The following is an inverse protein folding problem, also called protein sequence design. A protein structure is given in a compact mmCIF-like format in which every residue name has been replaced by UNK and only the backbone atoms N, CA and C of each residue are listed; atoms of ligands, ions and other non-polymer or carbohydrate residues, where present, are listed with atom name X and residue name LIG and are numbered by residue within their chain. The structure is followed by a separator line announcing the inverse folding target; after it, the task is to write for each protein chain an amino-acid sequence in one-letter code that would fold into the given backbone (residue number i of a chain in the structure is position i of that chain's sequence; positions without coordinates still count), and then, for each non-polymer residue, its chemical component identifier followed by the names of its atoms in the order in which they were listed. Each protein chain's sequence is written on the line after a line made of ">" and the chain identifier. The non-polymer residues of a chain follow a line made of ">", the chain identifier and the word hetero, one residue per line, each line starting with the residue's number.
data_IF_261910178163
#
_entry.id   IF_261910178163
#
_cell.length_a   1.000
_cell.length_b   1.000
_cell.length_c   1.000
_cell.angle_alpha   90.00
_cell.angle_beta   90.00
_cell.angle_gamma   90.00
#
_symmetry.space_group_name_H-M   'P 1'
#
loop_
_entity.id
_entity.type
_entity.pdbx_description
1 polymer ?
#
# COMPACT_ATOMS: atom_id res chain seq x y z
N UNK A 1 -3.42 -11.57 17.37
CA UNK A 1 -2.34 -10.93 17.14
C UNK A 1 -2.57 -10.86 16.11
N UNK A 2 -2.47 -9.48 15.51
CA UNK A 2 -3.05 -8.57 13.93
C UNK A 2 -1.83 -9.61 12.74
N UNK A 3 -0.87 -9.65 13.11
CA UNK A 3 0.30 -10.56 11.30
C UNK A 3 0.96 -11.28 12.59
N UNK A 4 2.00 -12.36 11.76
CA UNK A 4 2.61 -12.89 12.18
C UNK A 4 3.66 -12.51 11.43
N UNK A 5 4.94 -12.92 11.47
CA UNK A 5 6.35 -12.69 11.41
C UNK A 5 7.12 -13.55 10.87
N UNK A 6 7.66 -13.88 9.59
CA UNK A 6 9.08 -14.80 9.45
C UNK A 6 10.23 -13.67 8.98
N UNK A 7 11.21 -13.55 10.32
CA UNK A 7 12.33 -12.88 10.54
C UNK A 7 13.59 -13.19 10.17
N UNK A 8 14.37 -13.04 9.47
CA UNK A 8 15.87 -14.16 9.54
C UNK A 8 16.76 -12.60 8.68
N UNK A 9 17.76 -12.95 9.38
CA UNK A 9 19.18 -12.60 8.96
C UNK A 9 19.63 -13.20 7.29
N UNK A 10 20.45 -12.05 6.41
CA UNK A 10 20.50 -12.15 5.09
C UNK A 10 21.74 -12.42 4.90
N UNK A 11 22.41 -13.28 5.91
CA UNK A 11 23.91 -13.62 6.42
C UNK A 11 23.68 -15.20 6.80
N UNK A 12 22.40 -16.02 7.15
CA UNK A 12 22.19 -16.93 7.62
C UNK A 12 21.10 -17.77 6.25
N UNK A 13 20.15 -16.92 5.85
CA UNK A 13 19.10 -17.26 4.62
C UNK A 13 18.44 -16.04 3.79
N UNK A 14 19.05 -16.62 2.34
CA UNK A 14 18.45 -15.59 1.58
C UNK A 14 16.58 -15.10 1.27
N UNK A 15 16.78 -13.94 1.09
CA UNK A 15 15.30 -13.66 1.57
C UNK A 15 14.27 -14.39 0.07
N UNK A 16 15.19 -14.56 -1.22
CA UNK A 16 14.18 -15.35 -1.95
C UNK A 16 14.87 -16.71 -2.46
N UNK A 17 14.18 -17.74 -2.84
CA UNK A 17 14.66 -18.68 -3.07
C UNK A 17 14.17 -19.94 -2.61
N UNK A 18 14.18 -21.39 -3.06
CA UNK A 18 13.95 -22.81 -2.12
C UNK A 18 14.47 -22.37 -0.36
N UNK A 19 13.76 -22.80 0.01
CA UNK A 19 14.01 -22.87 1.52
C UNK A 19 14.52 -21.19 2.19
N UNK A 20 14.54 -20.18 1.28
CA UNK A 20 14.69 -18.83 1.83
C UNK A 20 13.63 -18.05 2.82
N UNK A 21 13.75 -16.92 3.12
CA UNK A 21 12.77 -16.08 4.42
C UNK A 21 11.46 -16.39 3.64
N UNK A 22 11.38 -15.84 2.34
CA UNK A 22 9.81 -15.45 1.93
C UNK A 22 9.78 -17.45 1.67
N UNK A 23 10.07 -18.52 1.25
CA UNK A 23 9.35 -19.12 1.13
C UNK A 23 8.75 -20.19 2.67
N UNK A 24 9.82 -19.86 3.70
CA UNK A 24 9.19 -20.11 5.13
C UNK A 24 7.79 -19.28 5.71
N UNK A 25 7.85 -18.10 4.85
CA UNK A 25 6.76 -16.72 5.40
C UNK A 25 5.41 -17.81 4.68
N UNK A 26 5.93 -18.26 3.59
CA UNK A 26 4.64 -18.84 2.53
C UNK A 26 4.52 -20.26 3.32
N UNK A 27 5.17 -21.01 3.66
CA UNK A 27 4.00 -22.47 4.58
C UNK A 27 3.64 -21.69 5.73
N UNK A 28 4.10 -20.77 6.72
CA UNK A 28 3.28 -20.08 7.75
C UNK A 28 2.04 -19.66 7.28
N UNK A 29 2.10 -18.79 5.66
CA UNK A 29 0.65 -18.34 5.73
C UNK A 29 -0.25 -19.18 5.48
N UNK A 30 0.19 -20.59 4.62
CA UNK A 30 -0.51 -21.68 4.85
C UNK A 30 -1.51 -22.00 5.92
N UNK A 31 -1.07 -21.91 7.22
CA UNK A 31 -1.68 -22.40 8.53
C UNK A 31 -1.90 -21.37 9.59
N UNK A 32 -1.73 -20.16 9.28
CA UNK A 32 -1.71 -18.69 10.05
C UNK A 32 -3.21 -18.69 10.62
N UNK A 33 -3.53 -18.25 11.41
CA UNK A 33 -5.20 -17.80 11.82
C UNK A 33 -5.30 -16.06 11.53
N UNK A 34 -4.07 -15.31 11.26
CA UNK A 34 -4.31 -14.26 11.16
C UNK A 34 -4.31 -13.28 9.76
N UNK A 35 -4.68 -12.32 9.67
CA UNK A 35 -4.83 -11.70 8.58
C UNK A 35 -3.59 -11.81 7.60
N UNK A 36 -2.69 -11.36 7.97
CA UNK A 36 -1.37 -11.22 7.17
C UNK A 36 -0.01 -12.06 8.13
N UNK A 37 0.51 -12.80 7.11
CA UNK A 37 2.18 -13.19 7.71
C UNK A 37 2.93 -11.53 6.69
N UNK A 38 4.06 -11.49 7.53
CA UNK A 38 5.52 -10.25 7.01
C UNK A 38 6.79 -11.23 6.50
N UNK A 39 7.01 -11.89 5.45
CA UNK A 39 8.54 -11.83 5.20
C UNK A 39 9.43 -10.57 5.78
N UNK A 40 10.20 -11.09 6.49
CA UNK A 40 11.42 -9.77 6.36
C UNK A 40 12.39 -10.07 6.67
N UNK A 41 13.83 -9.78 6.02
CA UNK A 41 14.96 -10.24 6.27
C UNK A 41 15.99 -8.66 6.16
N UNK A 42 16.93 -8.89 6.72
CA UNK A 42 17.89 -7.64 6.69
C UNK A 42 19.44 -8.62 7.35
N UNK A 43 20.00 -6.96 7.14
CA UNK A 43 21.80 -7.04 8.24
C UNK A 43 21.57 -7.01 9.36
N UNK A 44 21.47 -7.78 10.37
CA UNK A 44 21.07 -7.00 12.00
C UNK A 44 22.75 -6.97 12.64
N UNK A 45 22.84 -6.00 13.80
CA UNK A 45 24.09 -6.17 14.16
C UNK A 45 24.60 -6.83 15.53
N UNK A 46 23.45 -7.86 15.49
CA UNK A 46 23.58 -9.45 16.56
C UNK A 46 22.79 -10.35 16.18
N UNK A 47 22.83 -11.54 16.68
CA UNK A 47 21.61 -12.51 17.08
C UNK A 47 19.93 -12.03 17.11
N UNK A 48 19.58 -12.47 16.34
CA UNK A 48 17.96 -11.90 16.02
C UNK A 48 17.23 -11.95 17.28
N UNK A 49 17.61 -13.29 18.05
CA UNK A 49 16.58 -13.55 19.85
C UNK A 49 17.04 -12.57 20.61
N UNK A 50 18.11 -11.29 20.55
CA UNK A 50 18.43 -10.05 21.44
C UNK A 50 17.67 -9.23 21.38
N UNK A 51 17.20 -9.05 20.33
CA UNK A 51 15.65 -7.81 19.92
C UNK A 51 14.29 -8.66 19.92
N UNK A 52 14.50 -9.82 20.27
CA UNK A 52 13.19 -10.41 20.85
C UNK A 52 12.59 -8.95 21.73
N UNK A 53 11.15 -8.77 21.70
CA UNK A 53 10.35 -7.90 22.91
C UNK A 53 9.15 -9.23 23.18
N UNK A 54 8.98 -8.45 24.19
CA UNK A 54 7.24 -9.28 24.65
C UNK A 54 6.22 -7.73 25.01
N UNK A 55 5.43 -8.14 23.88
CA UNK A 55 4.25 -7.01 23.92
C UNK A 55 2.77 -7.28 24.95
N UNK A 56 1.98 -7.11 24.44
CA UNK A 56 0.80 -7.06 25.65
C UNK A 56 -0.19 -8.56 24.77
N UNK A 57 -0.78 -8.80 25.61
CA UNK A 57 -1.32 -9.92 25.42
C UNK A 57 -0.76 -11.19 25.06
N UNK A 58 0.65 -10.82 25.67
CA UNK A 58 0.97 -12.89 25.31
C UNK A 58 1.98 -12.37 23.85
N UNK A 59 2.11 -11.05 23.09
CA UNK A 59 2.09 -10.95 21.94
C UNK A 59 4.31 -11.01 22.03
N UNK A 60 4.32 -11.67 21.01
CA UNK A 60 6.21 -11.31 20.94
C UNK A 60 6.17 -11.01 19.53
N UNK A 61 7.16 -9.98 19.76
CA UNK A 61 7.55 -9.18 18.12
C UNK A 61 8.83 -8.82 17.99
N UNK A 62 9.77 -9.01 17.07
CA UNK A 62 11.27 -8.43 16.53
C UNK A 62 11.09 -6.74 16.71
N UNK A 63 11.84 -6.46 17.52
CA UNK A 63 12.21 -4.69 17.44
C UNK A 63 12.87 -4.50 15.93
N UNK A 64 12.46 -4.62 15.07
CA UNK A 64 13.57 -4.51 13.53
C UNK A 64 14.22 -2.90 13.49
N UNK A 65 13.80 -1.98 14.46
CA UNK A 65 14.86 -0.81 13.97
C UNK A 65 15.70 -0.86 14.83
N UNK A 66 15.66 -2.15 16.45
CA UNK A 66 16.62 -2.58 17.38
C UNK A 66 17.84 -3.22 16.49
N UNK A 67 17.28 -3.95 15.48
CA UNK A 67 18.04 -4.64 15.17
C UNK A 67 19.10 -4.57 13.90
N UNK A 68 19.50 -3.34 13.63
CA UNK A 68 20.28 -2.33 12.73
C UNK A 68 19.37 -2.65 11.28
N UNK A 69 18.73 -3.41 10.71
CA UNK A 69 17.94 -3.98 9.35
C UNK A 69 17.87 -2.57 8.83
N UNK A 70 17.29 -1.50 9.13
CA UNK A 70 17.55 -0.07 7.96
C UNK A 70 18.47 0.33 8.24
N UNK A 71 19.35 0.74 8.75
CA UNK A 71 20.61 0.81 8.52
C UNK A 71 22.36 0.33 7.96
N UNK A 72 22.07 -1.08 7.70
CA UNK A 72 23.07 -2.02 7.63
C UNK A 72 22.09 -2.19 6.08
N UNK A 73 22.31 -1.42 5.24
CA UNK A 73 21.86 -2.01 3.77
C UNK A 73 20.44 -2.19 3.73
N UNK A 74 19.33 -1.95 4.72
CA UNK A 74 18.24 -1.72 4.56
C UNK A 74 17.59 -3.47 4.93
N UNK A 75 16.38 -3.60 4.49
CA UNK A 75 15.44 -4.33 4.55
C UNK A 75 14.71 -5.05 3.29
N UNK A 76 14.52 -6.55 3.06
CA UNK A 76 13.71 -6.95 1.74
C UNK A 76 12.67 -7.71 3.18
N UNK A 77 11.47 -7.26 2.39
CA UNK A 77 10.23 -7.34 3.20
C UNK A 77 8.96 -7.47 1.94
N UNK A 78 7.88 -8.65 2.02
CA UNK A 78 7.11 -8.55 1.35
C UNK A 78 5.69 -9.35 2.47
N UNK A 79 4.79 -8.91 1.90
CA UNK A 79 3.56 -8.79 2.89
C UNK A 79 2.58 -9.93 2.24
N UNK A 80 2.28 -11.16 3.13
CA UNK A 80 1.72 -12.25 3.02
C UNK A 80 0.20 -12.22 3.13
N UNK A 81 -0.72 -11.16 2.51
CA UNK A 81 -2.26 -11.29 2.68
C UNK A 81 -3.13 -12.34 2.66
N UNK A 82 -4.55 -12.60 3.16
CA UNK A 82 -4.97 -13.69 2.63
C UNK A 82 -5.04 -14.16 0.80
N UNK A 83 -5.22 -15.51 0.63
CA UNK A 83 -4.50 -15.78 -0.42
C UNK A 83 -5.97 -15.59 -1.21
N UNK A 84 -5.43 -13.94 -2.27
CA UNK A 84 -6.20 -13.19 -3.16
C UNK A 84 -5.51 -14.04 -4.84
N UNK A 85 -6.69 -14.14 -5.49
CA UNK A 85 -6.36 -14.25 -7.13
C UNK A 85 -5.82 -12.98 -7.93
N UNK A 86 -4.65 -12.27 -7.84
CA UNK A 86 -3.96 -11.28 -7.95
C UNK A 86 -4.37 -10.94 -9.37
N UNK A 87 -5.13 -12.06 -10.57
CA UNK A 87 -5.61 -12.34 -11.77
C UNK A 87 -7.53 -12.06 -11.90
N UNK A 88 -7.82 -11.63 -10.66
CA UNK A 88 -9.29 -11.19 -10.28
C UNK A 88 -8.91 -9.89 -10.19
N UNK A 89 -7.76 -8.91 -9.48
CA UNK A 89 -7.80 -7.71 -9.20
C UNK A 89 -7.64 -6.88 -10.51
N UNK A 90 -8.15 -5.60 -10.12
CA UNK A 90 -7.99 -4.34 -11.18
C UNK A 90 -7.05 -4.47 -12.22
N UNK A 91 -5.55 -4.51 -11.43
CA UNK A 91 -4.87 -4.44 -11.83
C UNK A 91 -4.20 -5.60 -12.87
N UNK A 92 -4.55 -6.84 -12.57
CA UNK A 92 -4.14 -8.01 -12.92
C UNK A 92 -5.06 -7.93 -14.59
N UNK A 93 -6.81 -7.66 -14.24
CA UNK A 93 -7.76 -7.24 -14.85
C UNK A 93 -7.60 -6.89 -16.33
N UNK A 94 -6.88 -5.39 -16.11
CA UNK A 94 -5.97 -4.44 -17.38
C UNK A 94 -5.23 -4.40 -17.67
N UNK A 95 -4.00 -5.79 -17.00
CA UNK A 95 -2.81 -6.16 -18.03
C UNK A 95 -3.69 -7.59 -18.68
N UNK A 96 -4.44 -7.74 -18.29
CA UNK A 96 -4.79 -9.18 -19.62
C UNK A 96 -5.43 -8.19 -20.31
N UNK A 97 -6.24 -7.34 -20.34
CA UNK A 97 -6.85 -6.22 -21.63
C UNK A 97 -5.84 -5.68 -22.24
N UNK A 98 -4.61 -5.58 -22.16
CA UNK A 98 -3.48 -5.01 -22.96
C UNK A 98 -3.32 -4.01 -22.59
N UNK A 99 -4.22 -3.42 -21.46
CA UNK A 99 -4.05 -2.08 -20.97
C UNK A 99 -2.86 -1.98 -19.77
N UNK A 100 -1.65 -1.18 -20.70
CA UNK A 100 -0.40 -0.31 -19.34
C UNK A 100 -1.04 -0.29 -17.80
N UNK A 101 -0.59 -0.44 -17.08
CA UNK A 101 -0.15 -0.70 -15.29
C UNK A 101 0.99 -0.12 -14.90
N UNK A 102 0.65 0.98 -14.30
CA UNK A 102 1.48 1.84 -13.27
C UNK A 102 1.06 1.85 -12.11
N UNK A 103 1.90 1.25 -10.65
CA UNK A 103 1.62 0.80 -9.73
C UNK A 103 3.06 2.20 -8.44
N UNK A 104 2.13 2.98 -8.65
CA UNK A 104 3.03 4.37 -7.66
C UNK A 104 3.09 3.87 -5.84
N UNK A 105 4.11 4.44 -5.37
CA UNK A 105 4.10 4.47 -4.35
C UNK A 105 3.44 3.20 -3.24
N UNK A 106 3.23 2.66 -2.63
CA UNK A 106 3.18 2.06 -1.41
C UNK A 106 1.88 0.71 -2.21
N UNK A 107 1.26 0.97 -3.14
CA UNK A 107 0.45 0.48 -4.20
C UNK A 107 1.73 -0.43 -4.80
N UNK A 108 2.95 -0.40 -5.49
CA UNK A 108 4.13 -1.14 -5.81
C UNK A 108 4.54 -2.09 -5.14
N UNK A 109 4.53 -2.16 -4.09
CA UNK A 109 4.82 -3.22 -3.14
C UNK A 109 3.48 -3.99 -2.58
N UNK A 110 1.68 -3.18 -2.35
CA UNK A 110 0.66 -4.42 -1.92
C UNK A 110 0.18 -5.17 -2.94
N UNK A 111 0.03 -4.53 -4.17
CA UNK A 111 -0.52 -4.97 -5.64
C UNK A 111 0.26 -5.49 -6.45
N UNK A 112 -0.17 -7.05 -6.33
CA UNK A 112 0.51 -8.14 -7.55
C UNK A 112 -0.27 -7.99 -8.87
N UNK A 113 0.35 -7.46 -9.95
CA UNK A 113 0.95 -7.54 -10.95
C UNK A 113 1.83 -7.46 -11.62
N UNK A 114 2.21 -8.75 -12.37
CA UNK A 114 3.54 -9.06 -13.03
C UNK A 114 4.31 -7.89 -13.99
N UNK A 115 3.07 -7.69 -15.03
CA UNK A 115 3.23 -6.46 -16.27
C UNK A 115 3.36 -5.01 -15.57
N UNK A 116 2.57 -4.96 -14.37
CA UNK A 116 2.93 -3.47 -13.95
C UNK A 116 4.30 -2.80 -14.00
N UNK A 117 4.43 -1.58 -14.83
CA UNK A 117 5.41 -0.53 -13.99
C UNK A 117 5.62 -0.30 -12.75
N UNK A 118 6.43 -0.65 -12.12
CA UNK A 118 6.53 -0.50 -10.44
C UNK A 118 7.58 1.16 -9.92
N UNK A 119 6.64 1.72 -9.63
CA UNK A 119 7.64 3.07 -8.81
C UNK A 119 7.35 3.48 -7.61
N UNK A 120 8.05 2.67 -6.53
CA UNK A 120 8.22 2.49 -5.02
C UNK A 120 8.53 3.82 -4.57
N UNK A 121 7.62 4.60 -3.92
CA UNK A 121 8.05 5.34 -3.29
C UNK A 121 6.96 6.22 -2.14
N UNK A 122 8.07 6.54 -1.11
CA UNK A 122 7.36 6.82 0.85
C UNK A 122 6.88 8.05 0.62
N UNK A 123 7.73 9.23 0.24
CA UNK A 123 7.33 10.99 0.31
C UNK A 123 6.18 11.09 -1.44
N UNK A 124 5.07 11.72 -0.37
CA UNK A 124 3.90 11.99 -0.93
C UNK A 124 4.03 12.95 -2.25
N UNK A 125 5.50 13.77 -2.20
CA UNK A 125 5.71 14.53 -3.46
C UNK A 125 6.45 13.89 -4.70
N UNK A 126 6.76 12.77 -4.57
CA UNK A 126 7.44 11.77 -5.01
C UNK A 126 6.52 10.48 -5.86
N UNK A 127 5.18 10.38 -4.93
CA UNK A 127 4.02 9.69 -5.53
C UNK A 127 3.17 10.60 -6.37
N UNK A 128 3.23 11.68 -5.98
CA UNK A 128 2.36 12.29 -7.22
C UNK A 128 3.04 12.56 -8.31
N UNK A 129 4.36 12.93 -8.23
CA UNK A 129 5.33 13.43 -9.31
C UNK A 129 5.03 12.20 -9.96
N UNK A 130 5.18 11.28 -9.77
CA UNK A 130 5.51 9.59 -10.55
C UNK A 130 4.19 9.67 -11.06
N UNK A 131 2.94 9.66 -9.98
CA UNK A 131 1.28 9.71 -10.56
C UNK A 131 0.79 10.72 -11.76
N UNK A 132 1.32 11.62 -12.02
CA UNK A 132 1.82 12.90 -13.28
C UNK A 132 2.25 11.80 -14.35
N UNK A 133 3.43 11.86 -14.23
CA UNK A 133 4.06 11.69 -15.33
C UNK A 133 3.75 10.57 -16.12
N UNK A 134 2.94 9.13 -15.32
CA UNK A 134 2.23 8.05 -15.71
C UNK A 134 1.08 8.54 -16.26
N UNK A 135 0.34 9.28 -15.99
CA UNK A 135 -0.77 10.18 -16.88
C UNK A 135 -0.56 10.65 -17.70
N UNK A 136 0.58 11.53 -17.83
CA UNK A 136 1.37 12.49 -19.18
C UNK A 136 1.82 11.64 -20.34
N UNK A 137 2.05 10.41 -19.84
CA UNK A 137 2.32 9.30 -21.02
C UNK A 137 1.33 9.22 -21.91
N UNK A 138 0.08 9.33 -21.73
CA UNK A 138 -1.23 9.55 -22.45
C UNK A 138 -1.32 7.77 -22.94
N UNK A 139 -2.62 8.02 -23.52
CA UNK A 139 -3.67 6.90 -24.10
C UNK A 139 -3.76 5.85 -23.00
N UNK A 140 -4.63 4.66 -22.92
CA UNK A 140 -5.28 3.60 -22.66
C UNK A 140 -4.44 3.34 -21.36
N UNK A 141 -4.53 3.53 -20.16
CA UNK A 141 -3.85 3.23 -19.06
C UNK A 141 -4.46 2.78 -17.34
N UNK A 142 -4.22 2.03 -16.41
CA UNK A 142 -4.25 2.02 -14.81
C UNK A 142 -2.98 2.53 -14.56
N UNK A 143 -3.60 3.77 -13.88
CA UNK A 143 -2.87 4.27 -12.76
C UNK A 143 -3.21 3.37 -11.37
N UNK A 144 -2.32 3.34 -10.51
CA UNK A 144 -2.69 3.05 -8.75
C UNK A 144 -1.54 3.91 -8.16
N UNK A 145 -2.17 4.69 -7.27
CA UNK A 145 -0.85 5.38 -6.52
C UNK A 145 -1.76 5.02 -5.09
N UNK A 146 -0.48 4.97 -3.93
CA UNK A 146 -0.94 4.84 -2.78
C UNK A 146 -0.09 6.02 -2.25
N UNK A 147 -0.78 7.15 -1.33
CA UNK A 147 0.18 7.83 -0.37
C UNK A 147 -0.34 7.34 0.96
N UNK A 148 0.87 6.78 0.99
CA UNK A 148 1.06 6.41 2.77
C UNK A 148 1.03 7.52 3.97
N UNK A 149 1.72 8.36 3.56
CA UNK A 149 2.42 9.37 4.73
C UNK A 149 1.07 9.79 5.76
N UNK A 150 0.12 9.41 5.10
CA UNK A 150 -1.28 10.36 6.30
C UNK A 150 -0.99 8.62 7.40
N UNK A 151 -0.87 8.20 6.65
CA UNK A 151 -0.86 6.52 7.67
C UNK A 151 0.01 7.24 8.82
N UNK A 152 1.56 6.96 8.09
CA UNK A 152 2.44 7.33 9.19
C UNK A 152 2.06 8.64 9.74
N UNK A 153 1.50 9.94 9.34
CA UNK A 153 1.22 10.42 10.46
C UNK A 153 -0.13 10.41 11.78
N UNK A 154 -1.48 9.50 11.10
CA UNK A 154 -2.17 9.07 12.12
C UNK A 154 -1.20 8.24 12.88
N UNK A 155 -0.68 6.94 12.42
CA UNK A 155 0.28 6.06 13.23
C UNK A 155 1.04 7.25 14.71
N UNK A 156 1.77 8.37 14.13
CA UNK A 156 2.49 9.14 14.83
C UNK A 156 1.58 10.07 15.92
N UNK A 157 0.05 10.34 15.72
CA UNK A 157 -0.81 11.27 16.27
C UNK A 157 -0.37 12.47 15.96
N UNK A 158 -0.04 12.81 15.11
CA UNK A 158 0.55 14.15 14.07
C UNK A 158 -0.66 14.82 13.14
N UNK A 159 -1.64 14.94 13.85
CA UNK A 159 -2.41 16.10 13.26
C UNK A 159 -1.81 17.15 12.40
N UNK A 160 -0.97 17.90 12.45
CA UNK A 160 -0.23 19.11 11.86
C UNK A 160 0.44 18.42 10.37
N UNK A 161 1.04 17.41 10.80
CA UNK A 161 1.74 16.50 10.05
C UNK A 161 0.55 15.74 9.23
N UNK A 162 -0.31 15.67 9.52
CA UNK A 162 -1.67 14.52 8.15
C UNK A 162 -1.78 15.93 7.68
N UNK A 163 -2.45 17.31 8.37
CA UNK A 163 -2.58 18.03 7.41
C UNK A 163 -2.27 18.81 6.69
N UNK A 164 -0.98 18.78 6.42
CA UNK A 164 0.42 19.06 5.67
C UNK A 164 0.47 18.09 4.31
N UNK A 165 0.30 16.96 4.68
CA UNK A 165 0.31 15.75 3.63
C UNK A 165 -1.05 16.11 2.56
N UNK A 166 -2.35 16.19 3.39
CA UNK A 166 -3.52 16.54 3.00
C UNK A 166 -3.56 17.61 1.63
N UNK A 167 -2.76 18.37 2.17
CA UNK A 167 -2.71 19.60 1.20
C UNK A 167 -1.90 19.42 0.15
N UNK A 168 -0.93 18.82 0.03
CA UNK A 168 0.05 18.14 -0.64
C UNK A 168 -0.77 17.34 -1.78
N UNK A 169 -1.52 16.30 -1.15
CA UNK A 169 -2.70 15.46 -2.29
C UNK A 169 -3.31 16.40 -3.22
N UNK A 170 -4.20 17.31 -2.07
CA UNK A 170 -4.86 18.42 -3.28
C UNK A 170 -4.43 18.95 -4.18
N UNK A 171 -2.71 19.53 -3.97
CA UNK A 171 -2.40 20.58 -4.88
C UNK A 171 -2.15 19.27 -5.97
N UNK A 172 -1.55 18.02 -5.76
CA UNK A 172 -1.26 17.04 -6.72
C UNK A 172 -2.55 16.62 -7.57
N UNK A 173 -4.15 16.32 -7.00
CA UNK A 173 -5.40 16.16 -7.14
C UNK A 173 -5.48 17.44 -8.34
N UNK A 174 -5.11 18.73 -7.81
CA UNK A 174 -5.42 19.90 -9.00
C UNK A 174 -4.62 19.62 -10.43
N UNK A 175 -2.92 18.78 -10.02
CA UNK A 175 -2.72 18.81 -11.80
C UNK A 175 -3.14 17.81 -12.18
N UNK A 176 -3.38 16.68 -11.74
CA UNK A 176 -4.34 15.45 -12.55
C UNK A 176 -5.41 15.95 -12.73
N UNK A 177 -6.69 16.88 -12.17
CA UNK A 177 -7.69 17.18 -13.10
C UNK A 177 -7.32 17.85 -13.97
N UNK A 178 -6.20 18.52 -14.44
CA UNK A 178 -5.75 19.26 -15.24
C UNK A 178 -5.38 18.30 -16.44
N UNK A 179 -4.87 17.50 -16.18
CA UNK A 179 -4.51 16.55 -17.57
C UNK A 179 -5.75 15.22 -17.86
N UNK A 180 -6.66 15.20 -16.99
CA UNK A 180 -7.86 14.48 -17.52
C UNK A 180 -8.52 14.93 -18.42
N UNK A 181 -8.67 15.24 -19.52
CA UNK A 181 -9.42 15.82 -20.97
C UNK A 181 -10.58 15.27 -21.21
N UNK A 182 -10.43 13.73 -21.69
CA UNK A 182 -10.59 12.77 -22.48
C UNK A 182 -11.78 12.44 -22.01
N UNK A 183 -12.65 12.24 -23.03
CA UNK A 183 -14.13 11.27 -22.98
C UNK A 183 -13.71 9.86 -22.69
N UNK A 184 -13.78 9.26 -21.32
CA UNK A 184 -13.52 8.07 -20.76
C UNK A 184 -12.75 8.19 -19.69
N UNK A 185 -11.99 9.34 -19.40
CA UNK A 185 -10.74 9.71 -18.00
C UNK A 185 -11.60 9.53 -16.83
N UNK A 186 -10.58 8.94 -15.92
CA UNK A 186 -11.56 9.11 -14.75
C UNK A 186 -10.44 8.45 -13.90
N UNK A 187 -10.76 9.76 -12.77
CA UNK A 187 -9.99 9.57 -11.57
C UNK A 187 -11.21 9.21 -10.38
N UNK A 188 -10.50 8.28 -9.28
CA UNK A 188 -10.93 7.83 -8.72
C UNK A 188 -10.41 8.04 -7.28
N UNK A 189 -10.63 8.78 -5.86
CA UNK A 189 -9.87 9.15 -4.24
C UNK A 189 -10.66 7.86 -3.82
N UNK A 190 -10.20 7.62 -2.73
CA UNK A 190 -10.33 7.40 -1.85
C UNK A 190 -9.53 6.49 -0.69
N UNK A 191 -9.96 6.33 0.42
CA UNK A 191 -9.01 5.83 1.35
C UNK A 191 -9.26 4.29 1.66
N UNK A 192 -8.51 3.50 2.37
CA UNK A 192 -8.78 2.11 2.92
C UNK A 192 -9.33 1.76 4.13
N UNK A 193 -8.71 2.50 4.81
CA UNK A 193 -8.96 2.43 6.56
C UNK A 193 -8.81 4.00 7.54
N UNK A 194 -9.16 4.25 8.30
CA UNK A 194 -8.95 5.33 9.44
C UNK A 194 -7.92 5.17 9.69
N UNK A 195 -7.30 6.14 10.31
CA UNK A 195 -6.52 6.55 11.41
C UNK A 195 -6.29 8.33 12.08
N UNK A 196 -6.96 8.25 12.57
CA UNK A 196 -7.11 9.58 13.02
C UNK A 196 -5.99 9.47 14.63
N UNK A 197 -5.36 10.98 14.05
CA UNK A 197 -4.27 11.36 14.29
C UNK A 197 -4.47 12.14 16.02
N UNK A 198 -6.14 12.45 16.48
CA UNK A 198 -6.27 12.67 17.38
C UNK A 198 -6.74 11.60 18.37
N UNK A 199 -6.82 10.76 18.31
CA UNK A 199 -8.16 9.40 18.60
C UNK A 199 -7.02 9.05 20.67
N UNK A 200 -5.87 9.37 20.31
CA UNK A 200 -5.34 8.97 21.80
C UNK A 200 -4.27 7.53 21.76
N UNK A 201 -4.13 6.74 20.44
CA UNK A 201 -3.50 5.65 20.37
C UNK A 201 -2.72 5.51 19.04
N UNK A 202 -1.55 5.11 18.80
CA UNK A 202 -1.21 4.53 17.24
C UNK A 202 -1.82 3.62 16.27
N UNK A 203 -2.92 3.46 16.61
CA UNK A 203 -3.81 1.79 15.77
C UNK A 203 -4.88 3.02 14.77
N UNK A 204 -5.28 1.96 13.53
CA UNK A 204 -5.76 2.23 12.66
C UNK A 204 -7.75 2.44 13.90
N UNK A 205 -8.26 2.97 12.81
CA UNK A 205 -9.83 3.19 13.24
C UNK A 205 -10.61 2.59 12.44
N UNK A 206 -11.42 2.17 12.63
CA UNK A 206 -12.74 1.73 11.64
C UNK A 206 -13.70 2.41 11.37
N UNK A 207 -12.93 2.98 10.13
CA UNK A 207 -14.43 4.02 9.46
C UNK A 207 -14.90 4.44 8.37
N UNK A 208 -15.38 4.78 7.81
CA UNK A 208 -15.82 5.12 6.72
C UNK A 208 -15.13 5.52 5.78
N UNK A 209 -15.09 5.33 5.00
CA UNK A 209 -13.43 6.29 3.60
C UNK A 209 -14.31 7.15 2.71
N UNK A 210 -14.06 8.11 2.13
CA UNK A 210 -14.40 9.27 0.55
C UNK A 210 -14.50 7.69 -0.02
N UNK A 211 -15.27 7.94 -1.29
CA UNK A 211 -15.44 7.86 -2.30
C UNK A 211 -15.63 8.66 -3.70
N UNK A 212 -14.33 9.39 -4.32
CA UNK A 212 -14.92 10.62 -5.09
C UNK A 212 -14.22 10.39 -6.65
N UNK A 213 -15.13 10.58 -7.46
CA UNK A 213 -15.14 10.08 -8.99
C UNK A 213 -15.40 11.24 -9.07
N UNK A 214 -14.28 11.97 -10.35
CA UNK A 214 -14.48 12.56 -11.61
C UNK A 214 -13.86 12.10 -12.88
N UNK A 215 -15.26 12.72 -13.56
CA UNK A 215 -14.92 12.63 -15.24
C UNK A 215 -14.92 13.90 -16.04
N UNK A 216 -14.56 13.83 -17.09
CA UNK A 216 -14.80 15.56 -18.01
C UNK A 216 -15.91 15.24 -18.24
N UNK A 217 -16.37 14.05 -18.67
CA UNK A 217 -17.86 14.16 -19.68
C UNK A 217 -18.81 14.16 -18.58
N UNK A 218 -18.75 14.20 -17.36
CA UNK A 218 -19.66 14.20 -16.21
C UNK A 218 -21.29 16.05 -16.58
N UNK A 219 -22.10 15.33 -16.56
CA UNK A 219 -23.05 16.45 -16.35
C UNK A 219 -23.19 17.56 -15.21
N UNK A 220 -22.58 17.05 -13.94
CA UNK A 220 -22.84 18.21 -13.21
C UNK A 220 -21.90 16.83 -11.82
N UNK A 221 -22.37 17.39 -10.48
CA UNK A 221 -22.21 17.19 -8.54
C UNK A 221 -23.52 16.00 -9.01
N UNK A 222 -22.91 14.88 -8.65
CA UNK A 222 -24.06 13.53 -8.17
C UNK A 222 -23.48 12.92 -7.06
N UNK A 223 -24.71 12.89 -5.97
CA UNK A 223 -24.16 11.83 -4.98
C UNK A 223 -24.58 10.73 -4.88
N UNK A 224 -24.05 9.79 -5.03
CA UNK A 224 -23.99 8.20 -5.38
C UNK A 224 -24.55 7.55 -3.55
N UNK A 225 -24.94 6.54 -3.74
CA UNK A 225 -25.43 5.73 -2.56
C UNK A 225 -24.34 5.06 -2.22
N UNK A 226 -23.90 5.45 -0.50
CA UNK A 226 -22.84 4.36 -0.09
C UNK A 226 -22.30 2.96 -0.78
N UNK A 227 -21.09 2.88 -1.03
CA UNK A 227 -20.75 1.60 -1.34
C UNK A 227 -20.54 0.30 -0.54
N UNK A 228 -21.54 -0.77 -0.72
CA UNK A 228 -21.04 -1.84 0.40
C UNK A 228 -19.87 -2.58 0.71
N UNK A 229 -18.70 -2.16 0.54
CA UNK A 229 -17.85 -2.54 0.21
C UNK A 229 -16.35 -1.88 -0.61
N UNK A 230 -15.42 -1.73 -0.38
CA UNK A 230 -15.26 -1.11 -1.15
C UNK A 230 -14.18 -2.08 -2.62
N UNK A 231 -14.39 -3.01 -2.67
CA UNK A 231 -14.50 -4.20 -3.52
C UNK A 231 -15.42 -2.93 -4.95
N UNK A 232 -16.47 -2.35 -4.57
CA UNK A 232 -17.41 -2.13 -5.34
C UNK A 232 -16.42 -0.78 -6.22
N UNK A 233 -15.52 -0.05 -5.70
CA UNK A 233 -14.59 0.67 -6.24
C UNK A 233 -13.76 0.08 -7.48
N UNK A 234 -13.21 -0.93 -7.19
CA UNK A 234 -12.98 -1.52 -8.31
C UNK A 234 -13.36 -2.35 -9.33
N UNK A 235 -14.47 -2.58 -8.70
CA UNK A 235 -15.48 -3.25 -9.72
C UNK A 235 -16.11 -1.92 -10.71
N UNK A 236 -16.18 -0.54 -10.32
CA UNK A 236 -16.55 0.81 -11.04
C UNK A 236 -15.43 1.37 -11.74
N UNK A 237 -13.90 1.10 -11.22
CA UNK A 237 -13.09 1.65 -11.76
C UNK A 237 -12.84 0.40 -13.51
N UNK A 238 -13.23 -0.74 -13.26
CA UNK A 238 -13.21 -1.92 -14.37
C UNK A 238 -14.27 -1.65 -15.56
N UNK A 239 -15.24 -0.21 -15.42
CA UNK A 239 -16.48 -0.38 -16.42
C UNK A 239 -16.23 0.99 -17.30
#
# INVERSE_FOLDING_TARGET
>A
GINWNASGRLEDLPFDGPGGILAVARTVRAVAPVARVIAVGGHADGPLGSFVRRGDGGTVGLDTPATGFYRNGGLEVQHLGAPLDPTRQLPGLAARAGIPVTLVGKAADILVCEQADRRPAVATADVLTYTLDAVRAGGDALVVANVQETDLAGHQQDAGRYGQVLERVDAGLAGLLALLTDSGDRLIVTGDHGNDPSIGHAHHTREYVPVLIHRPDGAGVELLPDARSLADVGATAAR
#
